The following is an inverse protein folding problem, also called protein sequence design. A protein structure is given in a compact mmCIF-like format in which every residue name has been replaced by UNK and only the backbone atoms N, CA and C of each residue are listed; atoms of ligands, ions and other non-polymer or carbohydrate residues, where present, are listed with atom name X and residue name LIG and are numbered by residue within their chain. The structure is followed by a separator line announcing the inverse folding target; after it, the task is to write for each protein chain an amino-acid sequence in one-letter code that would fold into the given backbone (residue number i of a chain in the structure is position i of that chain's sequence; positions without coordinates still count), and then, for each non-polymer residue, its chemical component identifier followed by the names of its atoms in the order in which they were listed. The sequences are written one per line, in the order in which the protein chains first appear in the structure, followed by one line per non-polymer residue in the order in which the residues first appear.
data_IF_538191227431
#
_entry.id   IF_538191227431
#
_cell.length_a   1.000
_cell.length_b   1.000
_cell.length_c   1.000
_cell.angle_alpha   90.00
_cell.angle_beta   90.00
_cell.angle_gamma   90.00
#
_symmetry.space_group_name_H-M   'P 1'
#
loop_
_entity.id
_entity.type
_entity.pdbx_description
1 polymer ?
#
# COMPACT_ATOMS: atom_id res chain seq x y z
N UNK A 1 -2.97 11.26 18.88
CA UNK A 1 -2.52 11.73 17.11
C UNK A 1 -3.12 10.54 16.42
N UNK A 2 -3.33 11.15 14.84
CA UNK A 2 -3.37 10.04 13.55
C UNK A 2 -2.30 9.17 13.51
N UNK A 3 -2.00 7.88 13.50
CA UNK A 3 -0.94 7.08 12.92
C UNK A 3 -0.94 6.98 11.54
N UNK A 4 0.10 7.57 10.81
CA UNK A 4 -0.15 7.56 9.14
C UNK A 4 0.31 6.21 8.47
N UNK A 5 -0.54 5.55 7.76
CA UNK A 5 -0.43 4.95 7.04
C UNK A 5 0.34 5.25 5.44
N UNK A 6 1.70 4.34 5.41
CA UNK A 6 2.37 5.07 4.10
C UNK A 6 1.45 3.84 2.92
N UNK A 7 1.41 4.69 1.87
CA UNK A 7 0.90 4.11 0.24
C UNK A 7 1.88 3.89 -0.54
N UNK A 8 2.13 3.26 -1.10
CA UNK A 8 2.64 2.89 -2.52
C UNK A 8 2.27 1.76 -3.29
N UNK A 9 0.67 2.75 -4.47
CA UNK A 9 0.14 2.40 -5.24
C UNK A 9 0.88 2.11 -6.66
N UNK A 10 0.64 1.04 -7.48
CA UNK A 10 0.82 1.11 -8.87
C UNK A 10 -0.03 0.12 -9.82
N UNK A 11 -0.57 1.20 -10.51
CA UNK A 11 -1.80 0.44 -11.59
C UNK A 11 -1.39 -0.05 -12.60
N UNK A 12 -2.08 -0.80 -13.43
CA UNK A 12 -1.91 -1.97 -14.42
C UNK A 12 -3.08 -1.37 -15.15
N UNK A 13 -2.89 -1.99 -16.78
CA UNK A 13 -3.99 -1.68 -17.78
C UNK A 13 -3.55 -1.17 -19.25
N UNK A 14 -4.67 -1.31 -19.89
CA UNK A 14 -4.37 0.10 -21.07
C UNK A 14 -3.89 0.82 -20.79
N UNK A 15 -3.50 1.74 -22.03
CA UNK A 15 -2.66 2.92 -22.40
C UNK A 15 -3.75 3.87 -21.59
N UNK A 16 -4.81 4.09 -22.36
CA UNK A 16 -5.92 4.96 -21.89
C UNK A 16 -6.54 5.18 -20.86
N UNK A 17 -6.45 4.06 -20.07
CA UNK A 17 -6.97 4.03 -18.64
C UNK A 17 -6.04 4.46 -17.61
N UNK A 18 -4.95 3.78 -17.88
CA UNK A 18 -3.46 4.35 -17.17
C UNK A 18 -3.55 5.76 -17.51
N UNK A 19 -3.62 6.70 -18.21
CA UNK A 19 -3.93 7.89 -18.99
C UNK A 19 -5.01 8.57 -18.08
N UNK A 20 -6.21 8.26 -17.88
CA UNK A 20 -6.87 8.62 -17.44
C UNK A 20 -6.84 8.46 -15.70
N UNK A 21 -6.40 7.18 -15.07
CA UNK A 21 -5.86 7.51 -13.58
C UNK A 21 -5.00 8.74 -13.27
N UNK A 22 -3.28 8.53 -14.19
CA UNK A 22 -2.47 9.59 -14.34
C UNK A 22 -3.26 10.90 -14.19
N UNK A 23 -4.37 11.20 -15.27
CA UNK A 23 -4.78 12.66 -14.68
C UNK A 23 -5.58 12.63 -13.65
N UNK A 24 -6.20 11.97 -13.41
CA UNK A 24 -7.26 11.88 -11.68
C UNK A 24 -5.88 12.05 -10.38
N UNK A 25 -4.85 11.69 -10.84
CA UNK A 25 -3.76 11.32 -9.52
C UNK A 25 -2.98 13.37 -9.69
N UNK A 26 -2.76 13.80 -10.88
CA UNK A 26 -2.11 15.19 -11.10
C UNK A 26 -3.16 16.05 -10.82
N UNK A 27 -4.28 15.66 -10.71
CA UNK A 27 -5.48 16.76 -10.50
C UNK A 27 -5.61 17.03 -8.80
N UNK A 28 -5.28 15.76 -7.83
CA UNK A 28 -5.31 15.57 -6.35
C UNK A 28 -4.41 16.29 -6.47
N UNK A 29 -3.08 16.19 -6.55
CA UNK A 29 -1.71 16.79 -6.11
C UNK A 29 -1.61 18.25 -6.11
N UNK A 30 -2.37 19.02 -7.27
CA UNK A 30 -2.83 20.12 -7.68
C UNK A 30 -3.71 21.00 -6.71
N UNK A 31 -4.82 20.30 -6.41
CA UNK A 31 -5.77 20.54 -5.61
C UNK A 31 -5.34 20.33 -3.82
N UNK A 32 -4.22 19.19 -3.99
CA UNK A 32 -3.57 19.35 -2.24
C UNK A 32 -2.36 20.36 -2.11
N UNK A 33 -1.92 21.04 -3.14
CA UNK A 33 -1.00 21.70 -3.43
C UNK A 33 -1.52 23.40 -3.32
N UNK A 34 -2.61 23.74 -3.26
CA UNK A 34 -3.84 24.50 -3.63
C UNK A 34 -3.87 24.98 -1.93
N UNK A 35 -3.98 24.38 -1.20
CA UNK A 35 -4.19 24.28 0.64
C UNK A 35 -5.91 23.31 0.94
N UNK A 36 -6.65 22.34 -0.45
CA UNK A 36 -7.26 21.11 0.09
C UNK A 36 -6.82 19.98 0.05
N UNK A 37 -6.67 20.07 1.99
CA UNK A 37 -5.98 18.97 2.22
C UNK A 37 -6.58 17.53 2.47
N UNK A 38 -5.89 16.82 1.92
CA UNK A 38 -7.04 15.00 1.96
C UNK A 38 -7.68 15.24 0.17
N UNK A 39 -7.33 14.26 -0.29
CA UNK A 39 -7.96 14.59 -1.32
C UNK A 39 -8.88 12.85 -1.72
N UNK A 40 -9.66 13.36 -2.29
CA UNK A 40 -10.88 11.81 -2.80
C UNK A 40 -11.07 12.37 -4.30
N UNK A 41 -11.15 11.30 -5.08
CA UNK A 41 -12.07 11.49 -6.43
C UNK A 41 -13.26 11.64 -6.26
N UNK A 42 -13.47 12.57 -6.77
CA UNK A 42 -15.03 13.11 -7.13
C UNK A 42 -16.38 12.41 -6.80
N UNK A 43 -15.95 11.27 -7.80
CA UNK A 43 -16.84 9.89 -7.68
C UNK A 43 -17.19 8.99 -6.55
N UNK A 44 -16.02 9.55 -5.43
CA UNK A 44 -16.11 8.26 -4.41
C UNK A 44 -17.05 9.30 -3.16
N UNK A 45 -17.82 9.23 -2.65
CA UNK A 45 -18.70 9.35 -1.66
C UNK A 45 -19.01 8.44 -0.78
N UNK A 46 -17.19 9.39 -0.08
CA UNK A 46 -16.96 8.40 1.29
C UNK A 46 -16.72 9.76 2.03
N UNK A 47 -16.41 9.32 3.60
CA UNK A 47 -15.98 10.34 4.49
C UNK A 47 -14.66 9.82 5.25
N UNK A 48 -13.85 8.52 4.80
CA UNK A 48 -12.87 7.92 4.80
C UNK A 48 -12.11 7.76 3.74
N UNK A 49 -10.71 7.47 4.05
CA UNK A 49 -10.19 6.92 2.62
C UNK A 49 -9.23 7.66 1.66
N UNK A 50 -9.39 9.38 2.20
CA UNK A 50 -8.73 10.47 2.07
C UNK A 50 -6.92 10.11 1.44
N UNK A 51 -6.55 11.03 0.42
CA UNK A 51 -5.73 10.53 -0.14
C UNK A 51 -4.49 11.56 0.70
N UNK A 52 -3.67 12.08 1.42
CA UNK A 52 -2.50 13.20 1.90
C UNK A 52 -1.32 12.55 0.97
N UNK A 53 -0.44 14.19 1.09
CA UNK A 53 0.89 14.12 0.85
C UNK A 53 1.05 13.20 -0.58
N UNK A 54 0.22 13.45 -1.29
CA UNK A 54 0.47 12.62 -2.43
C UNK A 54 1.76 13.28 -3.50
N UNK A 55 2.60 12.08 -3.95
CA UNK A 55 3.53 12.11 -5.04
C UNK A 55 3.76 11.27 -6.33
N UNK A 56 4.41 11.35 -7.26
CA UNK A 56 4.37 10.28 -8.29
C UNK A 56 5.74 9.91 -8.08
N UNK A 57 5.64 8.23 -8.39
CA UNK A 57 7.00 7.56 -8.15
C UNK A 57 8.19 8.12 -9.42
N UNK A 58 9.16 8.03 -9.22
CA UNK A 58 10.14 8.61 -10.28
C UNK A 58 10.36 7.68 -10.95
N UNK A 59 10.22 6.09 -10.81
CA UNK A 59 10.86 5.01 -11.25
C UNK A 59 9.23 4.56 -12.19
N UNK A 60 8.25 4.02 -11.34
CA UNK A 60 7.52 3.55 -11.92
C UNK A 60 6.42 4.08 -12.30
N UNK A 61 5.62 3.67 -13.78
CA UNK A 61 4.61 4.78 -14.65
C UNK A 61 3.52 4.25 -13.74
N UNK A 62 2.62 5.48 -13.61
CA UNK A 62 1.46 4.74 -12.95
C UNK A 62 1.49 4.91 -11.54
N UNK A 63 2.32 5.18 -10.95
CA UNK A 63 2.67 4.82 -9.64
C UNK A 63 2.70 6.27 -8.69
N UNK A 64 2.25 5.93 -7.88
CA UNK A 64 2.03 7.03 -6.43
C UNK A 64 2.16 6.77 -4.93
N UNK A 65 2.93 7.72 -4.53
CA UNK A 65 3.20 7.10 -3.16
C UNK A 65 2.03 8.81 -2.03
N UNK A 66 1.39 7.79 -1.21
CA UNK A 66 0.65 8.86 -0.29
C UNK A 66 0.25 8.46 1.17
N UNK A 67 -0.38 8.76 2.10
CA UNK A 67 -0.47 8.94 3.47
C UNK A 67 -2.12 8.55 3.52
N UNK A 68 -2.59 7.90 4.41
CA UNK A 68 -3.55 7.68 4.62
C UNK A 68 -3.76 7.71 6.62
N UNK A 69 -4.64 8.12 7.08
CA UNK A 69 -5.17 7.42 8.64
C UNK A 69 -5.21 6.39 9.24
N UNK A 70 -4.26 5.63 9.99
CA UNK A 70 -4.52 4.27 10.42
C UNK A 70 -4.32 3.22 9.39
N UNK A 71 -5.15 3.46 8.68
CA UNK A 71 -5.06 1.96 7.33
C UNK A 71 -5.02 2.86 5.89
N UNK A 72 -4.70 1.96 5.32
CA UNK A 72 -5.11 1.75 3.44
C UNK A 72 -6.26 1.83 3.44
N UNK A 73 -6.84 3.13 2.13
CA UNK A 73 -7.65 3.25 1.66
C UNK A 73 -8.07 2.48 0.49
N UNK A 74 -7.78 0.61 0.87
CA UNK A 74 -8.52 -0.46 -0.09
C UNK A 74 -9.66 0.43 -1.02
N UNK A 75 -10.43 0.42 -0.43
CA UNK A 75 -11.69 0.37 -0.69
C UNK A 75 -11.65 1.77 -2.19
N UNK A 76 -10.90 3.00 -1.71
CA UNK A 76 -11.09 4.53 -2.17
C UNK A 76 -10.19 3.25 -3.91
N UNK A 77 -9.08 2.68 -3.29
CA UNK A 77 -8.25 2.29 -4.72
C UNK A 77 -9.14 1.17 -5.77
N UNK A 78 -9.98 0.55 -5.02
CA UNK A 78 -10.57 -0.02 -5.80
C UNK A 78 -12.03 0.60 -6.50
N UNK A 79 -12.24 1.29 -6.09
CA UNK A 79 -13.62 2.15 -6.47
C UNK A 79 -12.54 2.86 -7.57
N UNK A 80 -11.44 3.32 -7.47
CA UNK A 80 -10.67 3.99 -8.85
C UNK A 80 -10.59 2.68 -9.71
N UNK A 81 -9.78 2.34 -9.39
CA UNK A 81 -9.74 0.71 -10.27
C UNK A 81 -10.69 0.20 -11.26
N UNK A 82 -11.68 0.20 -10.37
CA UNK A 82 -13.07 -0.30 -10.77
C UNK A 82 -13.36 0.98 -12.10
N UNK A 83 -13.45 2.00 -11.65
CA UNK A 83 -14.66 3.26 -12.39
C UNK A 83 -13.38 3.21 -13.86
N UNK A 84 -11.67 3.18 -13.88
CA UNK A 84 -11.41 3.70 -14.86
C UNK A 84 -10.80 1.62 -15.84
N UNK A 85 -11.33 0.36 -15.51
CA UNK A 85 -10.97 -0.55 -15.45
C UNK A 85 -9.69 -0.87 -15.64
N UNK A 86 -9.26 -0.96 -14.45
CA UNK A 86 -7.79 -0.77 -14.13
C UNK A 86 -7.47 -1.77 -13.25
N UNK A 87 -6.42 -2.65 -13.34
CA UNK A 87 -5.89 -3.37 -11.60
C UNK A 87 -5.08 -2.40 -11.07
N UNK A 88 -4.78 -2.86 -9.74
CA UNK A 88 -3.62 -2.18 -9.04
C UNK A 88 -2.34 -3.13 -8.10
N UNK A 89 -1.29 -2.61 -7.89
CA UNK A 89 -0.67 -3.48 -6.39
C UNK A 89 -0.47 -2.28 -5.80
N UNK A 90 -1.21 -2.50 -4.42
CA UNK A 90 -0.92 -1.30 -3.06
C UNK A 90 0.06 -2.68 -1.87
N UNK A 91 0.80 -1.51 -1.70
CA UNK A 91 1.99 -1.74 -0.43
C UNK A 91 1.74 -1.08 0.00
N UNK A 92 1.57 -1.18 1.37
CA UNK A 92 1.22 -0.32 2.54
C UNK A 92 1.61 -0.65 3.63
N UNK A 93 2.31 0.30 4.80
CA UNK A 93 2.78 0.48 6.22
C UNK A 93 2.64 1.08 6.91
N UNK A 94 1.85 0.54 8.65
CA UNK A 94 1.58 1.28 9.61
C UNK A 94 2.68 1.03 10.72
N UNK A 95 3.84 2.18 10.59
CA UNK A 95 4.67 1.28 11.31
C UNK A 95 4.47 1.21 13.33
N UNK A 96 3.40 2.77 13.31
CA UNK A 96 3.00 2.30 14.60
C UNK A 96 2.44 1.45 15.13
N UNK A 97 1.44 0.62 14.38
CA UNK A 97 0.27 -0.32 14.66
C UNK A 97 0.81 -2.21 14.06
N UNK A 98 2.45 -1.83 13.54
CA UNK A 98 3.24 -3.43 12.94
C UNK A 98 2.03 -3.62 12.08
N UNK A 99 1.66 -2.87 10.94
CA UNK A 99 1.15 -2.91 9.82
C UNK A 99 1.45 -3.07 8.62
N UNK A 100 1.96 -4.00 7.91
CA UNK A 100 2.40 -4.19 6.45
C UNK A 100 1.73 -5.04 5.90
N UNK A 101 1.51 -4.57 4.48
CA UNK A 101 0.34 -5.74 2.96
C UNK A 101 1.41 -5.36 2.09
N UNK A 102 0.41 -5.92 1.33
CA UNK A 102 -0.03 -5.79 -0.03
C UNK A 102 -1.01 -6.26 -0.54
N UNK A 103 -2.01 -5.40 -0.80
CA UNK A 103 -3.50 -5.49 -1.99
C UNK A 103 -2.89 -5.38 -3.34
N UNK A 104 -3.42 -6.61 -3.64
CA UNK A 104 -3.60 -6.96 -5.39
C UNK A 104 -4.75 -7.12 -5.80
N UNK A 105 -5.44 -5.98 -6.72
CA UNK A 105 -6.75 -6.48 -7.64
C UNK A 105 -6.46 -6.67 -9.10
N UNK A 106 -6.42 -7.66 -9.41
CA UNK A 106 -6.56 -7.68 -10.84
C UNK A 106 -7.61 -8.95 -11.27
N UNK A 107 -7.93 -8.85 -12.28
CA UNK A 107 -9.18 -9.55 -13.17
C UNK A 107 -10.48 -9.77 -12.58
N UNK A 108 -10.88 -8.70 -11.61
CA UNK A 108 -11.66 -8.41 -11.04
C UNK A 108 -11.76 -8.63 -9.53
N UNK A 109 -10.47 -9.51 -9.02
CA UNK A 109 -10.59 -9.77 -8.10
C UNK A 109 -9.69 -9.26 -6.70
N UNK A 110 -10.11 -8.85 -5.61
CA UNK A 110 -9.18 -8.46 -4.91
C UNK A 110 -8.80 -9.30 -3.78
N UNK A 111 -7.46 -9.03 -3.68
CA UNK A 111 -6.55 -9.69 -2.76
C UNK A 111 -5.69 -9.11 -1.77
N UNK A 112 -6.18 -9.61 -0.63
CA UNK A 112 -5.29 -8.30 0.55
C UNK A 112 -4.61 -9.48 1.32
N UNK A 113 -3.18 -8.98 1.24
CA UNK A 113 -2.33 -9.86 2.19
C UNK A 113 -1.45 -8.52 3.28
N UNK A 114 -1.72 -8.79 4.56
CA UNK A 114 -1.18 -8.51 5.34
C UNK A 114 -0.75 -8.93 6.49
N UNK A 115 0.43 -8.71 7.40
CA UNK A 115 1.08 -9.16 8.38
C UNK A 115 0.28 -8.07 9.82
N UNK A 116 0.41 -8.57 10.70
CA UNK A 116 -0.15 -8.44 11.97
C UNK A 116 0.89 -8.69 12.64
N UNK A 117 0.81 -8.22 14.17
CA UNK A 117 1.88 -8.10 15.57
C UNK A 117 2.23 -10.04 15.69
N UNK A 118 0.97 -10.24 15.33
CA UNK A 118 1.18 -12.27 15.63
C UNK A 118 2.49 -12.97 14.64
N UNK A 119 2.27 -12.22 13.57
CA UNK A 119 3.37 -12.45 12.37
C UNK A 119 4.65 -12.49 12.51
N UNK A 120 4.97 -11.38 13.67
CA UNK A 120 6.16 -10.91 14.20
C UNK A 120 6.58 -11.57 15.59
N UNK A 121 6.14 -12.59 15.59
CA UNK A 121 6.20 -13.44 17.41
C UNK A 121 8.03 -14.14 17.36
N UNK A 122 8.24 -14.29 16.01
CA UNK A 122 9.75 -15.02 16.20
C UNK A 122 10.68 -13.91 15.59
N UNK A 123 10.63 -12.72 15.83
CA UNK A 123 11.60 -11.63 15.09
C UNK A 123 11.71 -11.08 16.38
N UNK A 124 12.99 -11.02 17.17
CA UNK A 124 13.85 -10.57 18.10
C UNK A 124 14.93 -9.66 17.78
N UNK A 125 14.57 -8.39 18.44
CA UNK A 125 15.34 -7.50 18.57
C UNK A 125 16.66 -7.43 19.41
N UNK A 126 17.91 -7.80 18.59
CA UNK A 126 18.89 -8.01 19.91
C UNK A 126 19.63 -6.08 20.39
N UNK A 127 20.07 -6.00 21.34
CA UNK A 127 20.53 -4.41 21.59
C UNK A 127 22.01 -4.54 21.58
N UNK A 128 22.08 -5.67 22.15
CA UNK A 128 24.47 -5.43 21.87
C UNK A 128 24.37 -5.82 20.82
N UNK A 129 23.75 -6.15 19.26
CA UNK A 129 24.60 -6.25 18.01
C UNK A 129 23.38 -5.22 17.52
N UNK A 130 22.84 -4.34 17.97
CA UNK A 130 21.86 -3.46 17.20
C UNK A 130 21.04 -4.16 16.18
N UNK A 131 20.44 -5.28 15.92
CA UNK A 131 20.20 -6.22 15.13
C UNK A 131 19.08 -7.00 14.69
N UNK A 132 17.90 -7.63 14.48
CA UNK A 132 17.23 -7.96 14.33
C UNK A 132 17.19 -9.71 14.35
N UNK A 133 16.82 -10.35 14.93
CA UNK A 133 17.18 -12.06 14.89
C UNK A 133 16.01 -12.30 14.04
N UNK A 134 15.86 -13.14 12.84
CA UNK A 134 14.94 -14.24 12.37
C UNK A 134 15.40 -15.47 11.68
N UNK A 135 14.76 -16.62 12.42
CA UNK A 135 15.12 -17.74 11.73
C UNK A 135 16.80 -18.14 11.95
N UNK A 136 17.55 -17.71 13.07
CA UNK A 136 19.25 -17.92 12.91
C UNK A 136 19.75 -16.87 12.00
N UNK A 137 19.09 -15.90 11.76
CA UNK A 137 19.55 -15.36 10.76
C UNK A 137 19.86 -13.89 11.73
N UNK A 138 20.61 -12.88 11.52
CA UNK A 138 20.49 -11.72 12.00
C UNK A 138 20.19 -10.32 10.58
N UNK A 139 19.57 -9.41 10.89
CA UNK A 139 19.52 -8.78 9.68
C UNK A 139 19.54 -7.33 10.25
N UNK A 140 20.00 -6.58 9.89
CA UNK A 140 20.01 -4.84 9.66
C UNK A 140 18.98 -3.89 9.89
N UNK A 141 17.52 -4.55 9.13
CA UNK A 141 16.38 -3.41 9.11
C UNK A 141 15.51 -4.89 9.39
N UNK A 142 14.19 -4.03 10.25
CA UNK A 142 13.37 -5.17 10.44
C UNK A 142 12.62 -5.59 9.34
N UNK A 143 12.22 -4.42 8.18
CA UNK A 143 11.63 -4.41 6.93
C UNK A 143 12.19 -5.37 6.01
N UNK A 144 12.93 -6.18 6.41
CA UNK A 144 13.73 -7.21 5.17
C UNK A 144 12.82 -8.61 6.13
N UNK A 145 13.12 -8.46 7.60
CA UNK A 145 12.10 -9.56 7.62
C UNK A 145 10.70 -9.22 6.82
N UNK A 146 9.96 -8.00 7.30
CA UNK A 146 8.62 -7.63 6.79
C UNK A 146 8.47 -8.37 5.36
N UNK A 147 9.65 -8.20 4.61
CA UNK A 147 9.25 -8.38 3.27
C UNK A 147 9.38 -10.02 3.08
N UNK A 148 10.21 -10.92 3.45
CA UNK A 148 10.10 -12.07 4.05
C UNK A 148 8.90 -12.81 4.01
N UNK A 149 8.82 -12.26 5.26
CA UNK A 149 7.11 -13.12 6.01
C UNK A 149 5.93 -12.35 5.36
N UNK A 150 5.62 -11.33 4.36
CA UNK A 150 4.46 -11.02 3.34
C UNK A 150 4.76 -12.15 2.50
N UNK A 151 6.06 -12.47 1.64
CA UNK A 151 5.89 -13.46 0.57
C UNK A 151 5.84 -14.30 0.63
N UNK A 152 6.39 -14.89 2.26
CA UNK A 152 5.68 -16.47 2.56
C UNK A 152 3.82 -16.25 2.34
N UNK A 153 3.26 -15.55 3.12
CA UNK A 153 1.88 -15.47 3.18
C UNK A 153 1.39 -15.21 1.82
N UNK A 154 1.82 -14.36 1.15
CA UNK A 154 1.23 -14.71 -0.66
C UNK A 154 1.35 -15.69 -0.81
N UNK A 155 2.65 -16.75 -1.01
CA UNK A 155 2.64 -17.69 -1.56
C UNK A 155 2.47 -18.93 -1.24
N UNK A 156 1.85 -19.48 0.30
CA UNK A 156 1.25 -20.12 0.84
C UNK A 156 -0.33 -20.04 0.92
N UNK A 157 -1.32 -18.78 0.26
CA UNK A 157 -2.42 -18.19 -0.06
C UNK A 157 -2.43 -18.86 -1.78
N UNK A 158 -1.67 -18.67 -3.00
CA UNK A 158 -1.24 -19.04 -4.31
C UNK A 158 -1.17 -20.78 -3.84
N UNK A 159 -0.70 -21.36 -3.33
CA UNK A 159 -0.81 -22.46 -3.28
C UNK A 159 -2.44 -23.22 -2.78
N UNK A 160 -3.02 -22.36 -2.01
CA UNK A 160 -4.24 -23.33 -1.73
C UNK A 160 -4.96 -22.83 -2.74
N UNK A 161 -5.39 -22.36 -3.57
CA UNK A 161 -5.80 -21.79 -4.81
C UNK A 161 -5.63 -22.99 -6.05
N UNK A 162 -4.77 -23.44 -6.10
CA UNK A 162 -4.12 -24.26 -7.37
C UNK A 162 -4.62 -25.56 -7.04
#
# INVERSE_FOLDING_TARGET
MANWCNNKVTFNGDKDSLNKVLALFKEMIEKESKGNIGQLPDFIESKNGYFFEIYCDETDECSFHYETRWSPNIESLWMVATHYNVGFVLDYEESGCMVYGKTIYENEILQDYFLNQCDFQDCIYNVDTDCYEFEGTSYDYQDEIMRILLDRKINNNKQKIA
#
